data_IF_823071865581
#
_entry.id   IF_823071865581
#
_cell.length_a   1.000
_cell.length_b   1.000
_cell.length_c   1.000
_cell.angle_alpha   90.00
_cell.angle_beta   90.00
_cell.angle_gamma   90.00
#
_symmetry.space_group_name_H-M   'P 1'
#
loop_
_entity.id
_entity.type
_entity.pdbx_description
1 polymer ?
#
# COMPACT_ATOMS: atom_id res chain seq x y z
N UNK A 1 -13.16 -11.57 24.16
CA UNK A 1 -12.45 -12.24 22.92
C UNK A 1 -11.94 -10.51 22.34
N UNK A 2 -10.61 -10.56 22.22
CA UNK A 2 -9.74 -9.27 21.16
C UNK A 2 -10.50 -9.60 20.02
N UNK A 3 -11.05 -8.66 19.45
CA UNK A 3 -11.25 -8.78 17.86
C UNK A 3 -10.01 -8.30 17.25
N UNK A 4 -9.12 -9.36 16.82
CA UNK A 4 -8.15 -8.73 16.04
C UNK A 4 -9.02 -7.83 14.58
N UNK A 5 -8.25 -6.76 14.23
CA UNK A 5 -8.23 -5.93 13.62
C UNK A 5 -7.96 -6.33 12.07
N UNK A 6 -8.96 -6.09 10.88
CA UNK A 6 -8.70 -6.76 9.41
C UNK A 6 -7.53 -5.84 9.10
N UNK A 7 -7.15 -6.14 7.81
CA UNK A 7 -5.90 -5.45 7.45
C UNK A 7 -6.43 -3.84 6.98
N UNK A 8 -7.71 -3.99 5.90
CA UNK A 8 -8.23 -2.79 5.78
C UNK A 8 -8.87 -1.97 6.94
N UNK A 9 -8.98 -2.03 8.27
CA UNK A 9 -9.01 -1.75 9.24
C UNK A 9 -7.90 -0.85 9.92
N UNK A 10 -6.60 -1.66 9.90
CA UNK A 10 -5.25 -1.45 10.22
C UNK A 10 -4.59 -0.68 9.01
N UNK A 11 -5.05 -0.53 7.59
CA UNK A 11 -4.51 0.75 6.86
C UNK A 11 -5.43 1.99 7.09
N UNK A 12 -6.67 2.00 7.48
CA UNK A 12 -7.81 3.08 7.84
C UNK A 12 -7.16 3.35 9.06
N UNK A 13 -6.77 3.05 9.82
CA UNK A 13 -6.24 3.59 11.26
C UNK A 13 -5.01 4.04 11.25
N UNK A 14 -4.55 3.99 10.23
CA UNK A 14 -2.78 4.13 10.03
C UNK A 14 -2.95 5.27 9.27
N UNK A 15 -4.34 5.29 8.30
CA UNK A 15 -4.16 6.94 7.64
C UNK A 15 -4.58 8.14 8.41
N UNK A 16 -5.59 7.84 9.23
CA UNK A 16 -6.18 8.55 10.03
C UNK A 16 -5.10 9.16 11.44
N UNK A 17 -4.51 8.30 11.98
CA UNK A 17 -2.80 8.50 12.66
C UNK A 17 -1.57 9.53 11.90
N UNK A 18 -1.54 9.03 10.21
CA UNK A 18 -0.54 9.91 9.25
C UNK A 18 -1.32 10.95 9.24
N UNK A 19 -2.37 11.41 9.43
CA UNK A 19 -3.19 12.60 8.79
C UNK A 19 -3.40 13.25 10.51
N UNK A 20 -3.03 13.00 11.06
CA UNK A 20 -3.09 13.53 13.00
C UNK A 20 -1.66 13.79 12.97
N UNK A 21 -0.73 13.09 12.36
CA UNK A 21 0.76 13.75 12.67
C UNK A 21 1.56 14.20 11.17
N UNK A 22 0.62 14.28 10.66
CA UNK A 22 1.30 14.81 9.39
C UNK A 22 2.30 14.52 8.08
N UNK A 23 1.78 13.16 8.44
CA UNK A 23 2.78 12.41 7.88
C UNK A 23 2.75 12.30 6.02
N UNK A 24 2.60 13.32 5.36
CA UNK A 24 1.92 13.39 3.99
C UNK A 24 2.15 12.08 3.18
N UNK A 25 3.69 11.81 3.20
CA UNK A 25 3.66 10.84 2.20
C UNK A 25 2.96 9.64 2.52
N UNK A 26 2.93 9.37 4.11
CA UNK A 26 2.37 8.11 3.98
C UNK A 26 0.89 8.06 3.89
N UNK A 27 0.21 9.70 4.17
CA UNK A 27 -1.08 9.96 4.39
C UNK A 27 -1.48 9.59 2.72
N UNK A 28 -0.84 10.32 1.79
CA UNK A 28 -1.12 9.95 0.58
C UNK A 28 -1.22 8.38 -0.03
N UNK A 29 0.04 7.45 0.52
CA UNK A 29 0.39 6.28 0.10
C UNK A 29 -1.13 5.82 0.51
N UNK A 30 -1.89 5.79 1.79
CA UNK A 30 -2.39 4.64 2.12
C UNK A 30 -3.94 5.11 1.76
N UNK A 31 -3.87 6.90 1.61
CA UNK A 31 -5.19 7.20 0.49
C UNK A 31 -5.70 6.33 -0.55
N UNK A 32 -4.35 6.22 -1.38
CA UNK A 32 -4.02 5.44 -2.49
C UNK A 32 -4.56 3.73 -2.64
N UNK A 33 -4.28 3.14 -1.51
CA UNK A 33 -4.61 1.73 -1.22
C UNK A 33 -6.05 2.09 -0.83
N UNK A 34 -6.28 2.41 0.15
CA UNK A 34 -7.92 2.54 0.60
C UNK A 34 -8.48 2.58 -0.33
N UNK A 35 -8.48 3.85 -1.16
CA UNK A 35 -9.11 3.80 -2.59
C UNK A 35 -9.36 2.66 -3.49
N UNK A 36 -8.06 1.78 -3.67
CA UNK A 36 -8.14 0.66 -4.32
C UNK A 36 -8.97 -0.17 -3.44
N UNK A 37 -8.80 -0.36 -2.78
CA UNK A 37 -9.84 -1.42 -1.89
C UNK A 37 -11.03 -1.34 -1.91
N UNK A 38 -11.72 0.15 -1.74
CA UNK A 38 -12.79 0.68 -1.70
C UNK A 38 -13.37 0.34 -3.28
N UNK A 39 -12.87 0.76 -4.26
CA UNK A 39 -13.41 0.33 -5.49
C UNK A 39 -13.52 -0.88 -5.49
N UNK A 40 -12.31 -1.83 -5.49
CA UNK A 40 -12.63 -3.60 -5.54
C UNK A 40 -14.09 -4.10 -4.82
N UNK A 41 -13.85 -3.56 -3.49
CA UNK A 41 -15.53 -3.76 -2.81
C UNK A 41 -16.65 -3.50 -3.75
N UNK A 42 -16.55 -2.13 -4.59
CA UNK A 42 -17.96 -1.96 -5.13
C UNK A 42 -18.24 -2.46 -6.17
N UNK A 43 -16.64 -3.16 -6.67
CA UNK A 43 -16.96 -3.96 -8.27
C UNK A 43 -17.03 -5.34 -7.73
N UNK A 44 -16.48 -5.91 -6.82
CA UNK A 44 -17.14 -7.36 -6.28
C UNK A 44 -18.65 -7.01 -5.74
N UNK A 45 -18.83 -6.00 -5.71
CA UNK A 45 -20.48 -5.82 -4.97
C UNK A 45 -20.87 -6.69 -3.55
N UNK A 46 -19.69 -6.70 -2.75
CA UNK A 46 -19.17 -7.13 -1.16
C UNK A 46 -18.29 -6.95 -0.89
N UNK A 47 -18.49 -6.75 0.80
CA UNK A 47 -16.76 -6.84 1.20
C UNK A 47 -15.73 -7.96 0.82
N UNK A 48 -14.36 -7.01 0.65
CA UNK A 48 -13.09 -8.25 0.55
C UNK A 48 -12.98 -8.89 1.76
N UNK A 49 -12.47 -10.15 1.18
CA UNK A 49 -11.31 -10.90 2.08
C UNK A 49 -10.62 -10.45 2.63
N UNK A 50 -9.57 -10.88 3.73
CA UNK A 50 -8.62 -10.72 4.32
C UNK A 50 -7.44 -10.78 3.12
N UNK A 51 -7.46 -11.89 2.27
CA UNK A 51 -6.46 -12.35 1.06
C UNK A 51 -6.70 -11.48 0.18
N UNK A 52 -7.98 -11.14 -0.07
CA UNK A 52 -8.34 -9.78 -1.43
C UNK A 52 -7.75 -8.77 -0.49
N UNK A 53 -7.76 -8.12 0.11
CA UNK A 53 -7.22 -6.83 0.51
C UNK A 53 -5.46 -6.99 0.66
N UNK A 54 -5.04 -8.17 0.85
CA UNK A 54 -3.34 -8.17 0.75
C UNK A 54 -2.84 -8.24 -0.51
N UNK A 55 -4.04 -8.67 -1.74
CA UNK A 55 -4.08 -9.08 -3.19
C UNK A 55 -3.70 -7.68 -3.55
N UNK A 56 -4.50 -6.59 -3.08
CA UNK A 56 -4.75 -5.32 -3.74
C UNK A 56 -3.36 -4.80 -3.08
N UNK A 57 -3.27 -4.83 -1.60
CA UNK A 57 -1.84 -4.59 -1.26
C UNK A 57 -0.52 -4.65 -1.90
N UNK A 58 -0.74 -6.04 -2.27
CA UNK A 58 0.81 -6.74 -2.96
C UNK A 58 0.38 -5.85 -4.60
N UNK A 59 -0.48 -5.69 -4.95
CA UNK A 59 -0.71 -5.21 -7.30
C UNK A 59 -0.06 -3.63 -6.37
N UNK A 60 -0.23 -2.91 -5.75
CA UNK A 60 0.12 -1.79 -5.44
C UNK A 60 1.41 -1.70 -5.33
N UNK A 61 2.35 -2.68 -4.78
CA UNK A 61 3.69 -2.83 -4.34
C UNK A 61 4.02 -2.77 -5.85
N UNK A 62 3.97 -3.37 -6.60
CA UNK A 62 4.52 -4.21 -8.00
C UNK A 62 4.20 -2.45 -8.39
N UNK A 63 3.30 -2.37 -9.03
CA UNK A 63 3.34 -0.88 -9.47
C UNK A 63 4.08 0.15 -9.00
N UNK A 64 4.66 0.51 -7.73
CA UNK A 64 5.21 1.26 -7.49
C UNK A 64 7.26 0.65 -7.54
N UNK A 65 7.31 -0.36 -7.57
CA UNK A 65 8.65 -1.15 -8.11
C UNK A 65 8.17 -0.56 -9.50
N UNK A 66 7.34 -0.91 -10.75
CA UNK A 66 7.48 -0.63 -11.90
C UNK A 66 7.56 0.52 -12.17
N UNK A 67 7.00 1.46 -11.14
CA UNK A 67 7.23 2.99 -11.10
C UNK A 67 8.62 3.46 -11.05
N UNK A 68 9.32 3.06 -10.08
CA UNK A 68 10.44 3.14 -9.17
C UNK A 68 11.37 2.90 -10.40
N UNK A 69 11.59 1.66 -11.26
CA UNK A 69 12.40 1.01 -12.47
C UNK A 69 12.36 2.25 -13.31
N UNK A 70 11.30 2.89 -14.01
CA UNK A 70 11.03 4.03 -14.68
C UNK A 70 11.32 5.35 -14.41
N UNK A 71 11.30 5.29 -13.17
CA UNK A 71 11.92 6.60 -12.56
C UNK A 71 13.27 6.70 -12.79
N UNK A 72 13.99 5.61 -12.47
CA UNK A 72 15.50 5.59 -12.53
C UNK A 72 16.30 5.82 -13.53
N UNK A 73 15.44 4.75 -14.04
CA UNK A 73 15.62 4.72 -15.98
C UNK A 73 15.62 6.39 -16.52
N UNK A 74 14.70 7.01 -16.66
CA UNK A 74 14.01 8.34 -16.50
C UNK A 74 15.15 9.46 -16.15
N UNK A 75 16.28 9.18 -15.19
CA UNK A 75 16.79 10.02 -14.45
C UNK A 75 16.28 10.97 -13.24
N UNK A 76 14.95 10.59 -13.11
CA UNK A 76 14.23 11.07 -12.08
C UNK A 76 14.46 11.08 -10.80
N UNK A 77 15.73 11.24 -9.86
CA UNK A 77 16.06 10.82 -8.86
C UNK A 77 15.33 10.76 -7.30
N UNK A 78 14.37 12.58 -7.39
CA UNK A 78 13.36 13.25 -6.72
C UNK A 78 12.40 12.20 -6.48
N UNK A 79 11.75 11.40 -8.14
CA UNK A 79 10.90 10.75 -8.17
C UNK A 79 10.71 9.21 -7.35
N UNK A 80 12.22 8.97 -8.03
CA UNK A 80 12.52 7.79 -7.25
C UNK A 80 13.14 7.53 -5.94
N UNK A 81 13.13 8.74 -5.11
CA UNK A 81 13.70 8.43 -3.91
C UNK A 81 12.49 8.30 -2.94
N UNK A 82 11.15 9.32 -4.05
CA UNK A 82 9.61 9.09 -3.47
C UNK A 82 9.20 7.78 -3.05
N UNK A 83 9.19 7.11 -4.34
CA UNK A 83 8.32 5.96 -4.59
C UNK A 83 9.56 5.14 -3.68
N UNK A 84 10.37 4.60 -3.31
CA UNK A 84 11.66 4.28 -2.51
C UNK A 84 10.75 4.03 -1.02
N UNK A 85 10.13 4.90 -0.67
CA UNK A 85 9.63 5.50 0.84
C UNK A 85 7.95 5.06 0.43
N UNK A 86 7.45 5.39 -0.31
CA UNK A 86 6.19 4.51 -0.94
C UNK A 86 6.25 3.17 -0.30
N UNK A 87 6.95 2.34 -1.20
CA UNK A 87 7.40 1.31 -0.98
C UNK A 87 8.04 0.57 0.07
N UNK A 88 8.71 1.24 1.00
CA UNK A 88 8.64 0.70 2.04
C UNK A 88 7.52 1.24 3.08
N UNK A 89 6.41 1.84 3.07
CA UNK A 89 5.78 1.87 3.69
C UNK A 89 3.96 0.63 3.38
N UNK A 90 4.23 0.28 2.30
CA UNK A 90 3.33 -0.47 1.45
C UNK A 90 3.62 -1.57 2.27
N UNK A 91 5.08 -1.93 1.71
CA UNK A 91 5.52 -3.43 2.56
C UNK A 91 5.16 -3.87 4.38
N UNK A 92 5.02 -2.83 4.69
CA UNK A 92 4.45 -2.63 6.26
C UNK A 92 3.17 -3.59 6.56
N UNK A 93 2.20 -3.53 5.69
CA UNK A 93 1.11 -3.54 5.51
C UNK A 93 1.17 -5.39 4.34
N UNK A 94 2.47 -5.74 4.20
CA UNK A 94 2.12 -7.28 3.42
C UNK A 94 2.83 -8.14 4.50
N UNK A 95 2.45 -9.35 4.16
CA UNK A 95 3.28 -10.58 4.67
C UNK A 95 4.86 -10.72 4.45
N UNK A 96 5.61 -11.41 5.65
CA UNK A 96 6.70 -11.23 4.75
C UNK A 96 7.80 -12.19 3.78
N UNK A 97 6.88 -13.31 3.46
CA UNK A 97 6.82 -13.75 2.30
C UNK A 97 6.47 -12.86 0.77
N UNK A 98 5.45 -12.40 1.01
CA UNK A 98 5.24 -11.62 0.12
C UNK A 98 6.41 -9.89 -0.40
N UNK A 99 6.78 -9.62 0.86
CA UNK A 99 7.85 -8.17 1.22
C UNK A 99 8.57 -8.96 0.09
N UNK A 100 9.29 -9.83 0.62
CA UNK A 100 10.71 -10.78 -0.20
C UNK A 100 10.41 -11.39 -1.67
N UNK A 101 9.58 -11.66 -2.31
CA UNK A 101 9.22 -12.13 -3.62
C UNK A 101 9.80 -10.99 -4.25
N UNK A 102 10.43 -10.13 -4.33
CA UNK A 102 10.97 -9.10 -4.92
C UNK A 102 12.63 -9.06 -5.62
N UNK A 103 13.00 -10.09 -4.77
CA UNK A 103 14.42 -10.62 -5.36
C UNK A 103 14.31 -11.61 -6.45
N UNK A 104 13.71 -11.98 -7.44
CA UNK A 104 13.66 -13.04 -8.37
C UNK A 104 14.29 -12.51 -10.14
#
# INVERSE_FOLDING_TARGET
MSKQLSLEEIIFNDMKKALKGSEKLKLSTLRLIRAAIKNAEISKKDKLTEDEVIGIVANNLKKLEESLDIFTKGQRPELADKTKKEIEIVKKYLPEQLSEEEVG
#
